data_IF_788547422328
#
_entry.id   IF_788547422328
#
_cell.length_a   1.000
_cell.length_b   1.000
_cell.length_c   1.000
_cell.angle_alpha   90.00
_cell.angle_beta   90.00
_cell.angle_gamma   90.00
#
_symmetry.space_group_name_H-M   'P 1'
#
loop_
_entity.id
_entity.type
_entity.pdbx_description
1 polymer ?
#
# COMPACT_ATOMS: atom_id res chain seq x y z
N UNK A 1 14.07 23.23 -29.97
CA UNK A 1 14.76 22.37 -28.59
C UNK A 1 13.34 21.08 -28.49
N UNK A 2 14.30 20.32 -29.01
CA UNK A 2 13.57 18.32 -29.12
C UNK A 2 13.75 17.95 -27.24
N UNK A 3 12.55 17.77 -27.42
CA UNK A 3 12.39 16.34 -25.68
C UNK A 3 13.07 15.54 -26.21
N UNK A 4 14.28 14.72 -25.09
CA UNK A 4 15.00 13.58 -24.95
C UNK A 4 14.18 12.51 -24.47
N UNK A 5 13.51 12.85 -23.46
CA UNK A 5 12.80 12.33 -22.65
C UNK A 5 11.74 12.60 -21.93
N UNK A 6 10.72 11.72 -21.40
CA UNK A 6 9.84 11.86 -21.22
C UNK A 6 9.87 10.66 -19.73
N UNK A 7 9.53 11.35 -18.23
CA UNK A 7 9.59 10.62 -17.09
C UNK A 7 7.86 10.41 -16.69
N UNK A 8 7.76 9.77 -16.04
CA UNK A 8 6.35 9.82 -15.78
C UNK A 8 6.35 8.93 -14.22
N UNK A 9 5.80 9.69 -13.21
CA UNK A 9 4.77 8.84 -12.03
C UNK A 9 3.79 8.05 -12.16
N UNK A 10 4.07 6.88 -11.46
CA UNK A 10 3.56 5.61 -12.10
C UNK A 10 2.22 5.51 -11.02
N UNK A 11 2.25 5.76 -10.01
CA UNK A 11 0.96 5.45 -9.17
C UNK A 11 -0.33 6.50 -9.20
N UNK A 12 -0.90 6.28 -9.98
CA UNK A 12 -2.44 7.39 -10.07
C UNK A 12 -2.03 8.05 -11.55
N UNK A 13 -0.85 8.20 -12.12
CA UNK A 13 -0.56 8.68 -13.30
C UNK A 13 -0.79 7.88 -14.46
N UNK A 14 -0.19 6.43 -14.00
CA UNK A 14 0.13 5.23 -15.41
C UNK A 14 -0.87 3.94 -14.92
N UNK A 15 -1.09 3.76 -13.15
CA UNK A 15 -1.86 2.62 -12.84
C UNK A 15 -3.27 3.35 -11.99
N UNK A 16 -4.20 2.28 -12.16
CA UNK A 16 -5.13 2.73 -11.44
C UNK A 16 -5.06 1.37 -9.80
N UNK A 17 -3.67 1.99 -9.09
CA UNK A 17 -4.05 1.47 -7.34
C UNK A 17 -5.21 0.98 -7.14
N UNK A 18 -5.84 2.22 -6.79
CA UNK A 18 -6.86 1.95 -5.83
C UNK A 18 -8.13 0.97 -6.18
N UNK A 19 -8.30 1.03 -7.26
CA UNK A 19 -9.29 -0.02 -7.96
C UNK A 19 -8.50 -1.64 -7.79
N UNK A 20 -7.36 -1.76 -7.89
CA UNK A 20 -6.82 -2.77 -7.91
C UNK A 20 -6.65 -3.48 -6.56
N UNK A 21 -5.97 -2.41 -5.01
CA UNK A 21 -6.03 -2.83 -3.92
C UNK A 21 -7.34 -3.19 -3.72
N UNK A 22 -8.12 -2.38 -3.76
CA UNK A 22 -9.64 -2.77 -3.46
C UNK A 22 -10.52 -4.12 -3.79
N UNK A 23 -10.07 -4.54 -5.26
CA UNK A 23 -10.27 -5.68 -5.68
C UNK A 23 -9.71 -7.09 -4.88
N UNK A 24 -8.01 -6.69 -4.71
CA UNK A 24 -7.45 -7.90 -4.11
C UNK A 24 -7.71 -7.91 -2.66
N UNK A 25 -7.99 -7.14 -1.50
CA UNK A 25 -7.99 -7.30 -0.25
C UNK A 25 -9.94 -8.12 -0.39
N UNK A 26 -10.95 -7.54 -1.36
CA UNK A 26 -12.19 -8.06 -1.36
C UNK A 26 -11.66 -9.58 -1.39
N UNK A 27 -11.03 -10.07 -2.83
CA UNK A 27 -10.77 -11.46 -2.82
C UNK A 27 -10.46 -12.80 -1.32
N UNK A 28 -9.30 -11.44 -1.34
CA UNK A 28 -8.26 -12.08 0.37
C UNK A 28 -9.29 -12.38 1.40
N UNK A 29 -10.33 -11.29 1.19
CA UNK A 29 -11.05 -11.30 2.27
C UNK A 29 -12.33 -12.15 2.89
N UNK A 30 -12.71 -12.44 1.08
CA UNK A 30 -14.17 -13.64 1.02
C UNK A 30 -13.60 -14.92 1.33
N UNK A 31 -12.21 -15.45 0.59
CA UNK A 31 -11.57 -16.77 1.08
C UNK A 31 -11.22 -16.73 2.68
N UNK A 32 -11.65 -15.57 3.38
CA UNK A 32 -11.17 -15.74 4.68
C UNK A 32 -12.83 -15.60 5.79
N UNK A 33 -14.18 -15.12 4.93
CA UNK A 33 -15.52 -14.92 5.39
C UNK A 33 -15.50 -13.64 6.44
N UNK A 34 -14.47 -12.57 5.88
CA UNK A 34 -14.65 -11.40 6.54
C UNK A 34 -15.41 -10.07 5.64
N UNK A 35 -16.37 -9.75 6.24
CA UNK A 35 -17.34 -8.54 5.49
C UNK A 35 -16.55 -6.85 5.26
N UNK A 36 -16.41 -6.59 5.02
CA UNK A 36 -15.49 -5.16 5.19
C UNK A 36 -15.86 -3.93 3.85
N UNK A 37 -15.59 -2.77 4.11
CA UNK A 37 -15.59 -1.66 3.13
C UNK A 37 -13.82 -1.74 2.51
N UNK A 38 -13.90 -2.54 1.25
CA UNK A 38 -12.33 -2.84 0.94
C UNK A 38 -12.10 -1.45 0.02
N UNK A 39 -12.95 -0.57 -0.14
CA UNK A 39 -12.55 1.02 -0.80
C UNK A 39 -12.13 1.73 0.67
N UNK A 40 -12.69 2.15 1.65
CA UNK A 40 -12.14 2.49 3.13
C UNK A 40 -10.58 1.36 3.15
N UNK A 41 -10.64 0.53 3.23
CA UNK A 41 -9.37 -0.47 3.45
C UNK A 41 -8.33 0.11 2.44
N UNK A 42 -8.32 0.43 1.13
CA UNK A 42 -7.32 1.35 0.23
C UNK A 42 -7.42 2.31 0.12
N UNK A 43 -7.84 3.22 0.86
CA UNK A 43 -7.87 4.89 1.07
C UNK A 43 -7.05 5.02 2.24
N UNK A 44 -7.29 4.07 3.67
CA UNK A 44 -6.52 4.25 4.60
C UNK A 44 -5.24 3.43 4.26
N UNK A 45 -4.89 2.57 3.36
CA UNK A 45 -3.34 2.01 3.21
C UNK A 45 -3.00 3.02 2.79
N UNK A 46 -3.55 4.06 1.32
CA UNK A 46 -2.71 4.68 0.43
C UNK A 46 -2.52 5.84 1.58
N UNK A 47 -2.92 6.40 3.05
CA UNK A 47 -2.40 7.44 3.45
C UNK A 47 -1.20 6.71 4.44
N UNK A 48 -1.08 5.83 4.70
CA UNK A 48 0.25 5.57 5.22
C UNK A 48 1.25 5.60 4.52
N UNK A 49 1.40 5.42 3.67
CA UNK A 49 2.44 5.96 2.41
C UNK A 49 2.74 7.32 2.70
N UNK A 50 2.15 8.34 2.87
CA UNK A 50 2.36 9.57 2.72
C UNK A 50 2.61 10.43 4.19
N UNK A 51 1.94 9.02 5.17
CA UNK A 51 2.37 9.85 6.63
C UNK A 51 3.62 9.29 6.42
N UNK A 52 4.16 7.91 6.63
CA UNK A 52 5.80 7.32 6.58
C UNK A 52 6.66 7.76 5.91
N UNK A 53 6.00 8.26 4.57
CA UNK A 53 6.94 9.51 3.79
C UNK A 53 7.30 10.29 4.73
N UNK A 54 6.80 11.42 4.89
CA UNK A 54 6.67 12.16 5.57
C UNK A 54 7.69 12.13 7.06
N UNK A 55 7.30 10.96 7.45
CA UNK A 55 8.18 10.59 9.00
C UNK A 55 10.00 10.74 8.58
N UNK A 56 10.07 9.97 7.26
CA UNK A 56 11.59 10.09 6.88
C UNK A 56 12.34 11.54 6.25
N UNK A 57 11.13 12.25 5.56
CA UNK A 57 11.52 13.41 5.21
C UNK A 57 11.70 14.26 6.21
N UNK A 58 11.04 14.22 7.16
CA UNK A 58 11.75 14.54 8.36
C UNK A 58 12.83 14.38 9.33
N UNK A 59 13.42 13.57 8.68
CA UNK A 59 14.82 12.86 9.06
C UNK A 59 14.58 12.01 10.92
N UNK A 60 12.86 11.62 10.82
CA UNK A 60 12.80 10.57 12.00
C UNK A 60 12.92 9.29 11.53
N UNK A 61 13.25 8.66 12.31
CA UNK A 61 13.43 6.96 11.84
C UNK A 61 14.68 6.76 10.98
N UNK A 62 14.77 5.30 11.37
CA UNK A 62 16.01 4.90 9.91
C UNK A 62 15.16 5.00 8.56
N UNK A 63 16.04 5.28 7.17
CA UNK A 63 15.59 5.15 6.31
C UNK A 63 14.77 3.51 5.98
N UNK A 64 13.26 3.64 5.25
CA UNK A 64 12.54 2.58 4.94
C UNK A 64 12.59 2.66 3.42
N UNK A 65 12.72 2.08 2.52
CA UNK A 65 11.73 2.11 1.17
C UNK A 65 10.28 1.66 1.21
N UNK A 66 9.82 1.85 -0.51
CA UNK A 66 8.37 1.97 0.08
C UNK A 66 7.73 0.83 0.03
N UNK A 67 8.28 -0.06 0.30
CA UNK A 67 7.57 -1.67 0.59
C UNK A 67 7.40 -1.84 1.87
N UNK A 68 8.56 -1.48 2.25
CA UNK A 68 8.58 -1.67 4.22
C UNK A 68 7.73 -0.40 4.51
N UNK A 69 7.41 0.67 4.60
CA UNK A 69 5.93 1.85 4.54
C UNK A 69 4.88 0.89 4.30
N UNK A 70 4.74 0.56 3.13
CA UNK A 70 3.32 -0.13 3.09
C UNK A 70 3.20 -1.40 3.77
N UNK A 71 3.86 -1.87 4.03
CA UNK A 71 3.97 -3.19 4.47
C UNK A 71 3.99 -2.91 6.14
N UNK A 72 4.40 -2.24 6.85
CA UNK A 72 4.14 -1.70 8.57
C UNK A 72 2.85 -1.01 8.34
N UNK A 73 2.15 -0.40 7.24
CA UNK A 73 0.67 0.31 7.55
C UNK A 73 -0.19 -1.24 7.21
N UNK A 74 -0.05 -2.18 6.04
CA UNK A 74 -0.87 -2.87 6.37
C UNK A 74 -1.04 -3.85 7.29
N UNK A 75 0.55 -4.30 8.25
CA UNK A 75 0.52 -4.76 9.32
C UNK A 75 -0.86 -3.90 10.47
N UNK A 76 -0.95 -3.00 9.80
CA UNK A 76 -1.99 -2.28 11.50
C UNK A 76 -3.50 -2.22 10.58
N UNK A 77 -3.90 -2.57 9.20
CA UNK A 77 -4.84 -2.70 8.57
C UNK A 77 -5.39 -4.13 8.43
N UNK A 78 -5.02 -5.06 8.81
CA UNK A 78 -5.06 -6.73 8.82
C UNK A 78 -5.75 -6.42 10.47
N UNK A 79 -5.01 -6.03 11.46
CA UNK A 79 -6.06 -6.21 12.48
C UNK A 79 -7.00 -5.60 12.63
N UNK A 80 -6.82 -4.21 12.25
CA UNK A 80 -8.42 -3.07 12.47
C UNK A 80 -9.44 -3.53 11.24
N UNK A 81 -8.96 -5.06 10.74
CA UNK A 81 -10.17 -4.83 9.37
C UNK A 81 -10.41 -6.26 9.94
N UNK A 82 -9.89 -7.31 11.28
CA UNK A 82 -10.31 -8.37 11.48
C UNK A 82 -9.73 -9.54 10.34
N UNK A 83 -8.80 -8.94 9.61
CA UNK A 83 -8.04 -10.05 8.26
C UNK A 83 -6.84 -10.65 8.93
N UNK A 84 -7.19 -11.78 8.36
CA UNK A 84 -5.78 -12.97 9.08
C UNK A 84 -4.26 -12.27 8.51
N UNK A 85 -3.04 -12.19 9.15
CA UNK A 85 -2.44 -11.62 9.19
C UNK A 85 -1.43 -12.26 7.36
N UNK A 86 -0.71 -12.15 6.41
CA UNK A 86 -0.23 -12.09 4.88
C UNK A 86 1.15 -12.28 5.77
N UNK A 87 1.85 -13.25 5.83
CA UNK A 87 3.26 -13.84 5.96
C UNK A 87 4.18 -12.93 4.47
N UNK A 88 5.62 -12.34 5.10
CA UNK A 88 6.62 -12.10 3.99
C UNK A 88 6.31 -13.44 3.18
N UNK A 89 6.36 -14.23 1.46
CA UNK A 89 7.19 -15.03 1.10
C UNK A 89 8.76 -14.78 1.15
N UNK A 90 8.90 -15.98 1.55
CA UNK A 90 10.54 -15.81 1.84
C UNK A 90 11.55 -15.48 0.84
N UNK A 91 11.46 -15.33 -0.40
CA UNK A 91 11.81 -14.56 -1.54
C UNK A 91 11.04 -13.11 -1.96
N UNK A 92 11.16 -12.17 -1.45
CA UNK A 92 11.02 -10.53 -1.74
C UNK A 92 11.94 -10.46 -2.58
N UNK A 93 11.52 -9.94 -3.69
CA UNK A 93 12.85 -9.60 -4.93
C UNK A 93 13.92 -8.83 -4.71
#
# INVERSE_FOLDING_TARGET
MQIKALVFDVFGTVVDWRTSITRQVKVFADEHGVAGDWAVFADRWREGYTSGMAEINAGKGAWKNVDDIHRARLDILLGEFDLPNVPEPEFAH
#
